data_IF_697052914116
#
_entry.id   IF_697052914116
#
_cell.length_a   1.000
_cell.length_b   1.000
_cell.length_c   1.000
_cell.angle_alpha   90.00
_cell.angle_beta   90.00
_cell.angle_gamma   90.00
#
_symmetry.space_group_name_H-M   'P 1'
#
loop_
_entity.id
_entity.type
_entity.pdbx_description
1 polymer ?
#
# COMPACT_ATOMS: atom_id res chain seq x y z
N UNK A 1 -8.01 -26.66 12.29
CA UNK A 1 -7.32 -26.22 11.37
C UNK A 1 -6.76 -24.54 10.85
N UNK A 2 -6.20 -24.13 12.14
CA UNK A 2 -6.12 -22.54 11.74
C UNK A 2 -4.19 -21.90 11.92
N UNK A 3 -3.67 -23.05 11.96
CA UNK A 3 -2.50 -23.12 12.71
C UNK A 3 -1.10 -22.90 11.02
N UNK A 4 -1.83 -23.33 9.97
CA UNK A 4 -1.08 -23.63 8.74
C UNK A 4 -0.63 -22.18 8.10
N UNK A 5 -2.37 -21.25 8.19
CA UNK A 5 -2.67 -20.41 7.10
C UNK A 5 -1.74 -18.70 7.85
N UNK A 6 -1.03 -19.10 9.47
CA UNK A 6 0.09 -18.21 9.39
C UNK A 6 1.01 -18.30 9.03
N UNK A 7 1.50 -19.28 8.14
CA UNK A 7 3.21 -19.95 7.89
C UNK A 7 3.72 -19.29 6.76
N UNK A 8 2.50 -18.80 6.00
CA UNK A 8 2.95 -18.74 4.87
C UNK A 8 3.02 -17.02 4.83
N UNK A 9 2.12 -16.65 5.71
CA UNK A 9 2.23 -15.18 5.70
C UNK A 9 3.30 -14.85 6.57
N UNK A 10 4.33 -15.71 7.21
CA UNK A 10 5.08 -15.35 8.07
C UNK A 10 6.80 -15.15 7.24
N UNK A 11 6.54 -15.45 6.00
CA UNK A 11 8.10 -15.82 5.59
C UNK A 11 8.22 -14.89 4.57
N UNK A 12 6.97 -14.01 3.52
CA UNK A 12 7.06 -13.14 2.58
C UNK A 12 6.96 -11.63 2.98
N UNK A 13 6.80 -11.62 4.26
CA UNK A 13 6.74 -9.89 4.84
C UNK A 13 8.19 -9.67 5.72
N UNK A 14 8.30 -10.43 6.36
CA UNK A 14 9.87 -10.05 7.16
C UNK A 14 11.45 -9.78 5.82
N UNK A 15 11.06 -10.79 4.81
CA UNK A 15 12.00 -10.63 3.66
C UNK A 15 11.43 -9.11 2.77
N UNK A 16 10.03 -8.74 3.09
CA UNK A 16 9.81 -7.46 2.13
C UNK A 16 10.62 -6.36 2.42
N UNK A 17 11.31 -6.43 4.00
CA UNK A 17 11.64 -4.83 4.14
C UNK A 17 12.72 -5.03 3.63
N UNK A 18 13.95 -6.14 3.54
CA UNK A 18 14.96 -6.23 3.20
C UNK A 18 14.99 -6.09 1.65
N UNK A 19 13.85 -6.50 0.88
CA UNK A 19 13.89 -6.91 -0.66
C UNK A 19 13.09 -5.00 -0.24
N UNK A 20 12.34 -4.76 0.03
CA UNK A 20 12.18 -2.88 -0.17
C UNK A 20 13.37 -1.74 -0.60
N UNK A 21 14.46 -2.40 0.79
CA UNK A 21 15.80 -1.48 0.41
C UNK A 21 16.32 -1.80 -0.56
N UNK A 22 16.33 -3.29 -0.94
CA UNK A 22 16.98 -3.28 -1.83
C UNK A 22 16.52 -3.41 -3.37
N UNK A 23 15.36 -2.99 -3.67
CA UNK A 23 14.67 -2.38 -4.51
C UNK A 23 14.87 -0.58 -4.80
N UNK A 24 14.77 -0.15 -3.77
CA UNK A 24 14.96 1.16 -3.38
C UNK A 24 15.87 1.70 -3.76
N UNK A 25 17.42 0.95 -3.68
CA UNK A 25 18.73 0.80 -3.93
C UNK A 25 18.89 0.56 -5.53
N UNK A 26 18.09 -0.18 -5.85
CA UNK A 26 18.00 -1.23 -7.65
C UNK A 26 17.26 0.62 -8.10
N UNK A 27 16.02 1.15 -7.39
CA UNK A 27 15.69 2.33 -8.45
C UNK A 27 16.59 3.50 -8.79
N UNK A 28 17.04 3.70 -7.58
CA UNK A 28 18.06 4.91 -7.31
C UNK A 28 18.85 4.86 -8.57
N UNK A 29 20.03 3.81 -8.46
CA UNK A 29 21.03 2.89 -9.96
C UNK A 29 20.56 3.63 -10.85
N UNK A 30 18.96 3.24 -11.17
CA UNK A 30 18.51 3.29 -12.34
C UNK A 30 18.44 4.45 -12.59
N UNK A 31 17.74 5.51 -11.83
CA UNK A 31 17.28 6.64 -11.91
C UNK A 31 18.58 7.19 -12.51
N UNK A 32 19.86 7.03 -12.12
CA UNK A 32 21.08 7.67 -11.84
C UNK A 32 21.80 7.28 -13.52
N UNK A 33 21.68 6.42 -13.91
CA UNK A 33 21.61 5.57 -15.27
C UNK A 33 21.35 6.59 -15.91
N UNK A 34 19.70 6.55 -16.21
CA UNK A 34 18.93 7.28 -16.75
C UNK A 34 18.89 8.67 -16.73
N UNK A 35 19.43 9.41 -15.97
CA UNK A 35 19.24 10.54 -15.80
C UNK A 35 20.95 11.25 -16.21
N UNK A 36 22.03 9.77 -16.11
CA UNK A 36 23.31 10.40 -16.63
C UNK A 36 23.79 11.35 -15.13
N UNK A 37 23.50 10.85 -13.91
CA UNK A 37 23.91 11.64 -12.74
C UNK A 37 25.12 11.33 -12.14
N UNK A 38 26.29 11.83 -12.32
CA UNK A 38 27.67 11.80 -11.76
C UNK A 38 27.97 11.75 -10.42
N UNK A 39 29.14 10.79 -9.99
CA UNK A 39 29.17 10.16 -8.63
C UNK A 39 29.19 11.04 -7.44
N UNK A 40 29.62 12.70 -8.29
CA UNK A 40 30.11 13.79 -7.25
C UNK A 40 29.11 14.56 -7.73
N UNK A 41 27.42 14.49 -8.58
CA UNK A 41 26.06 15.56 -8.11
C UNK A 41 25.26 15.57 -7.40
N UNK A 42 25.16 16.71 -6.58
CA UNK A 42 24.44 16.94 -5.73
C UNK A 42 22.75 16.94 -5.41
N UNK A 43 22.55 16.53 -6.55
CA UNK A 43 21.54 16.55 -7.47
C UNK A 43 20.88 14.90 -6.21
N UNK A 44 19.54 15.46 -5.23
CA UNK A 44 18.30 15.04 -4.84
C UNK A 44 18.12 13.52 -5.38
N UNK A 45 18.33 12.69 -4.77
CA UNK A 45 17.49 10.96 -5.47
C UNK A 45 15.95 11.46 -5.69
N UNK A 46 15.50 12.52 -4.57
CA UNK A 46 14.15 12.30 -4.88
C UNK A 46 13.29 13.24 -6.14
N UNK A 47 14.75 14.35 -6.19
CA UNK A 47 14.51 15.30 -7.86
C UNK A 47 14.07 14.51 -8.86
N UNK A 48 15.06 13.40 -9.35
CA UNK A 48 15.58 12.27 -10.17
C UNK A 48 14.21 11.33 -10.10
N UNK A 49 13.55 11.18 -9.23
CA UNK A 49 12.72 10.08 -9.68
C UNK A 49 11.49 10.79 -9.85
N UNK A 50 11.05 12.60 -9.05
CA UNK A 50 10.38 12.90 -9.40
C UNK A 50 10.22 13.60 -11.35
N UNK A 51 11.96 13.71 -11.45
CA UNK A 51 11.98 14.24 -13.23
C UNK A 51 11.37 12.44 -14.12
N UNK A 52 11.85 11.52 -13.57
CA UNK A 52 11.24 10.56 -14.29
C UNK A 52 9.74 9.75 -13.99
N UNK A 53 9.27 10.88 -13.35
CA UNK A 53 8.12 10.75 -13.02
C UNK A 53 7.93 9.06 -12.15
N UNK A 54 8.60 8.58 -11.71
CA UNK A 54 8.75 7.29 -11.08
C UNK A 54 8.11 7.58 -9.73
N UNK A 55 7.37 6.68 -9.13
CA UNK A 55 6.83 6.75 -7.62
C UNK A 55 7.74 5.70 -6.65
N UNK A 56 8.01 6.49 -5.82
CA UNK A 56 9.15 5.15 -4.85
C UNK A 56 8.51 4.30 -4.42
N UNK A 57 9.69 3.26 -4.53
CA UNK A 57 9.70 1.83 -4.03
C UNK A 57 8.41 1.87 -2.56
N UNK A 58 8.83 2.34 -1.68
CA UNK A 58 7.89 2.38 -0.67
C UNK A 58 5.81 2.93 -0.67
N UNK A 59 5.99 3.61 -2.00
CA UNK A 59 4.41 3.79 -2.44
C UNK A 59 4.45 2.62 -3.34
N UNK A 60 4.90 2.38 -3.77
CA UNK A 60 4.52 1.26 -4.86
C UNK A 60 4.20 0.01 -4.24
N UNK A 61 4.36 0.06 -3.12
CA UNK A 61 4.38 -1.34 -1.81
C UNK A 61 2.98 -0.70 -1.39
N UNK A 62 2.60 0.47 -1.03
CA UNK A 62 0.97 0.62 -0.31
C UNK A 62 0.35 0.64 -1.86
N UNK A 63 0.55 1.28 -2.86
CA UNK A 63 -0.40 1.08 -3.95
C UNK A 63 -0.25 -0.04 -4.17
N UNK A 64 0.19 -1.58 -4.08
CA UNK A 64 0.02 -2.68 -4.66
C UNK A 64 -1.45 -3.16 -3.70
N UNK A 65 -0.75 -3.38 -2.04
CA UNK A 65 -1.74 -3.25 -0.85
C UNK A 65 -3.07 -2.90 -1.10
N UNK A 66 -3.29 -1.70 -1.48
CA UNK A 66 -4.37 -1.01 -1.45
C UNK A 66 -5.33 -1.78 -2.78
N UNK A 67 -4.46 -2.07 -3.86
CA UNK A 67 -5.29 -2.47 -5.27
C UNK A 67 -5.89 -3.68 -4.51
N UNK A 68 -5.04 -4.67 -3.88
CA UNK A 68 -5.39 -6.09 -3.40
C UNK A 68 -6.53 -5.75 -2.51
N UNK A 69 -6.57 -4.56 -1.48
CA UNK A 69 -7.72 -4.25 -0.37
C UNK A 69 -8.84 -4.55 -1.95
N UNK A 70 -8.72 -2.98 -2.54
CA UNK A 70 -10.08 -3.26 -3.35
C UNK A 70 -10.46 -3.92 -4.04
N UNK A 71 -9.71 -4.77 -4.67
CA UNK A 71 -10.20 -6.07 -5.38
C UNK A 71 -10.93 -6.88 -4.21
N UNK A 72 -10.31 -6.98 -2.87
CA UNK A 72 -11.29 -7.29 -1.85
C UNK A 72 -12.39 -7.60 -1.96
N UNK A 73 -12.94 -6.22 -1.54
CA UNK A 73 -13.64 -5.27 -1.30
C UNK A 73 -15.71 -5.21 -2.43
N UNK A 74 -14.33 -5.40 -3.97
CA UNK A 74 -15.72 -4.97 -4.66
C UNK A 74 -15.23 -5.74 -6.17
N UNK A 75 -14.03 -7.33 -6.07
CA UNK A 75 -14.07 -8.00 -7.26
C UNK A 75 -13.91 -8.97 -6.21
N UNK A 76 -14.67 -10.29 -7.08
CA UNK A 76 -14.55 -11.67 -6.56
C UNK A 76 -13.12 -12.14 -6.70
N UNK A 77 -12.44 -11.47 -5.25
CA UNK A 77 -11.69 -12.17 -4.74
C UNK A 77 -11.60 -13.63 -4.19
N UNK A 78 -10.60 -14.27 -4.40
CA UNK A 78 -10.28 -15.98 -3.74
C UNK A 78 -10.91 -15.49 -1.89
N UNK A 79 -12.30 -16.44 -1.58
CA UNK A 79 -12.49 -16.44 -0.27
C UNK A 79 -10.97 -16.02 0.68
N UNK A 80 -9.72 -17.11 0.55
CA UNK A 80 -9.19 -16.74 1.54
C UNK A 80 -8.37 -15.12 1.52
N UNK A 81 -8.53 -14.38 0.29
CA UNK A 81 -8.13 -12.96 0.45
C UNK A 81 -9.37 -12.37 0.61
N UNK A 82 -10.34 -12.27 0.61
CA UNK A 82 -11.64 -11.45 1.19
C UNK A 82 -12.09 -11.88 2.51
N UNK A 83 -11.84 -12.79 3.30
CA UNK A 83 -11.38 -13.11 4.94
C UNK A 83 -10.57 -12.40 5.21
N UNK A 84 -9.48 -12.17 4.97
CA UNK A 84 -8.58 -10.97 5.71
C UNK A 84 -8.87 -9.98 5.64
N UNK A 85 -10.27 -9.19 5.44
CA UNK A 85 -10.25 -7.51 5.06
C UNK A 85 -11.98 -7.94 5.69
N UNK A 86 -12.54 -7.08 6.53
CA UNK A 86 -13.66 -7.03 6.86
C UNK A 86 -14.02 -5.59 7.13
N UNK A 87 -15.18 -5.14 6.97
CA UNK A 87 -15.99 -4.28 6.59
C UNK A 87 -16.54 -3.62 7.88
N UNK A 88 -16.10 -2.55 8.26
CA UNK A 88 -16.96 -1.76 10.08
C UNK A 88 -18.12 -1.29 9.42
N UNK A 89 -19.28 -2.17 9.83
CA UNK A 89 -20.78 -2.32 10.11
C UNK A 89 -21.02 -1.59 11.35
N UNK A 90 -20.83 -0.06 11.46
CA UNK A 90 -21.60 0.31 13.09
C UNK A 90 -22.81 -0.02 13.19
N UNK A 91 -22.99 -0.23 14.53
CA UNK A 91 -24.47 -0.83 14.75
C UNK A 91 -25.34 0.04 15.13
N UNK A 92 -25.01 1.54 14.73
CA UNK A 92 -25.77 2.53 15.07
C UNK A 92 -25.72 3.54 13.21
N UNK A 93 -26.39 4.40 12.87
CA UNK A 93 -26.21 5.08 11.50
C UNK A 93 -25.60 6.37 12.03
N UNK A 94 -24.13 6.58 11.93
CA UNK A 94 -23.19 7.32 12.41
C UNK A 94 -22.75 8.43 11.47
N UNK A 95 -22.65 9.78 11.16
CA UNK A 95 -22.04 10.39 9.86
C UNK A 95 -20.79 9.75 9.56
N UNK A 96 -20.12 8.49 10.26
CA UNK A 96 -18.92 7.85 9.73
C UNK A 96 -19.18 6.54 9.19
N UNK A 97 -20.64 5.99 8.98
CA UNK A 97 -20.91 4.62 8.43
C UNK A 97 -20.89 4.67 7.04
N UNK A 98 -20.90 5.93 6.17
CA UNK A 98 -20.83 5.82 4.69
C UNK A 98 -19.12 6.30 4.30
N UNK A 99 -18.04 6.55 5.52
CA UNK A 99 -16.63 6.38 5.04
C UNK A 99 -16.22 4.72 4.37
N UNK A 100 -17.09 3.69 3.99
CA UNK A 100 -16.11 2.63 3.54
C UNK A 100 -15.10 2.08 4.63
N UNK A 101 -15.19 2.03 5.59
CA UNK A 101 -13.96 1.81 6.41
C UNK A 101 -13.69 0.65 7.06
N UNK A 102 -12.94 0.05 7.34
CA UNK A 102 -12.47 -1.52 7.25
C UNK A 102 -11.68 -1.30 8.91
N UNK A 103 -12.38 -2.73 9.59
CA UNK A 103 -11.97 -3.28 10.97
C UNK A 103 -9.97 -3.64 10.87
N UNK A 104 -9.70 -2.74 11.60
CA UNK A 104 -8.31 -2.86 12.11
C UNK A 104 -7.82 -3.89 12.86
N UNK A 105 -7.36 -5.38 12.53
CA UNK A 105 -7.42 -6.37 13.66
C UNK A 105 -6.46 -5.54 14.85
N UNK A 106 -7.18 -6.14 16.45
CA UNK A 106 -5.82 -5.50 17.33
C UNK A 106 -4.85 -7.35 17.14
N UNK A 107 -3.59 -7.09 17.17
CA UNK A 107 -3.03 -8.16 17.87
C UNK A 107 -1.62 -7.74 19.38
N UNK A 108 -1.50 -8.79 19.50
CA UNK A 108 -0.66 -8.89 21.08
C UNK A 108 1.01 -8.89 20.21
N UNK A 109 1.26 -9.32 18.95
CA UNK A 109 2.77 -9.11 18.58
C UNK A 109 3.34 -8.10 17.74
N UNK A 110 3.20 -6.68 18.37
CA UNK A 110 3.56 -5.55 17.79
C UNK A 110 4.40 -5.68 16.27
N UNK A 111 5.21 -6.53 16.69
CA UNK A 111 6.22 -6.58 15.08
C UNK A 111 5.92 -7.49 14.17
N UNK A 112 5.37 -8.12 14.15
CA UNK A 112 4.79 -9.45 13.27
C UNK A 112 3.57 -9.08 12.85
N UNK A 113 2.60 -9.17 13.70
CA UNK A 113 1.33 -8.85 12.84
C UNK A 113 0.97 -7.35 12.22
N UNK A 114 1.95 -6.38 12.77
CA UNK A 114 2.06 -5.21 11.80
C UNK A 114 1.72 -4.96 10.59
N UNK A 115 2.57 -6.12 9.59
CA UNK A 115 3.08 -6.20 8.75
C UNK A 115 2.25 -7.29 7.87
N UNK A 116 0.98 -8.05 8.17
CA UNK A 116 0.20 -8.96 8.04
C UNK A 116 -0.46 -8.23 7.11
N UNK A 117 -1.11 -8.72 5.82
CA UNK A 117 -1.73 -8.00 4.85
C UNK A 117 -3.46 -7.58 6.01
N UNK A 118 -3.78 -8.75 6.70
CA UNK A 118 -4.67 -8.54 7.34
C UNK A 118 -4.58 -7.25 8.12
N UNK A 119 -3.79 -6.51 8.56
CA UNK A 119 -3.67 -5.18 9.63
C UNK A 119 -2.86 -4.03 8.56
N UNK A 120 -2.43 -4.20 8.07
CA UNK A 120 -1.29 -3.62 6.74
C UNK A 120 -2.43 -2.86 5.89
N UNK A 121 -3.45 -3.81 5.21
CA UNK A 121 -4.80 -3.66 3.98
C UNK A 121 -5.46 -2.24 4.94
N UNK A 122 -6.30 -2.84 5.79
CA UNK A 122 -7.02 -2.16 6.75
C UNK A 122 -6.52 -0.52 7.24
N UNK A 123 -5.45 -0.66 7.97
CA UNK A 123 -4.69 0.64 8.34
C UNK A 123 -3.99 1.20 6.77
N UNK A 124 -3.55 0.70 5.94
CA UNK A 124 -3.62 1.68 4.61
C UNK A 124 -4.77 2.41 4.03
N UNK A 125 -6.12 1.62 3.87
CA UNK A 125 -7.38 1.86 3.00
C UNK A 125 -7.95 2.77 4.31
N UNK A 126 -7.90 2.82 5.60
CA UNK A 126 -8.28 3.79 6.31
C UNK A 126 -7.69 4.89 6.64
N UNK A 127 -6.56 5.26 6.44
CA UNK A 127 -5.87 6.53 5.72
C UNK A 127 -5.73 6.70 4.14
N UNK A 128 -6.53 6.24 3.76
CA UNK A 128 -7.02 6.91 2.19
C UNK A 128 -7.89 8.40 2.58
N UNK A 129 -7.99 9.62 1.44
CA UNK A 129 -8.86 10.47 1.92
C UNK A 129 -10.20 9.65 1.53
N UNK A 130 -11.77 10.49 1.61
CA UNK A 130 -13.10 9.51 1.41
C UNK A 130 -13.05 9.45 -0.40
N UNK A 131 -12.99 10.44 -1.19
CA UNK A 131 -13.09 10.46 -2.26
C UNK A 131 -12.30 9.10 -2.98
N UNK A 132 -11.06 8.47 -2.54
CA UNK A 132 -10.23 7.44 -3.48
C UNK A 132 -11.09 6.19 -2.36
N UNK A 133 -11.70 6.35 -1.68
CA UNK A 133 -12.56 4.83 -1.19
C UNK A 133 -13.75 5.13 -1.37
N UNK A 134 -14.48 6.44 -2.15
CA UNK A 134 -15.66 5.72 -2.69
C UNK A 134 -15.93 5.96 -4.05
N UNK A 135 -14.39 5.69 -4.57
CA UNK A 135 -14.58 5.19 -6.34
C UNK A 135 -15.03 4.20 -6.57
N UNK A 136 -15.79 3.85 -7.28
CA UNK A 136 -16.29 2.35 -7.93
C UNK A 136 -15.77 1.71 -8.79
N UNK A 137 -14.66 2.04 -9.71
CA UNK A 137 -14.43 1.30 -10.58
C UNK A 137 -12.79 1.80 -10.50
N UNK A 138 -12.49 0.02 -10.49
CA UNK A 138 -10.79 0.13 -10.78
C UNK A 138 -9.68 0.79 -11.22
N UNK A 139 -9.90 1.17 -12.38
CA UNK A 139 -9.28 1.77 -13.39
C UNK A 139 -8.79 3.02 -12.82
N UNK A 140 -10.57 3.92 -12.36
CA UNK A 140 -10.18 5.29 -11.59
C UNK A 140 -9.28 5.26 -10.63
N UNK A 141 -9.49 4.14 -9.73
CA UNK A 141 -9.15 4.18 -8.10
C UNK A 141 -7.70 3.88 -8.08
N UNK A 142 -6.96 3.24 -9.40
CA UNK A 142 -5.46 3.04 -10.00
C UNK A 142 -5.36 4.09 -9.99
N UNK A 143 -5.85 5.24 -11.24
CA UNK A 143 -5.00 6.02 -11.40
C UNK A 143 -5.14 7.42 -10.23
N UNK A 144 -6.07 7.71 -9.47
CA UNK A 144 -6.30 8.56 -8.68
C UNK A 144 -6.00 8.35 -7.44
N UNK A 145 -5.07 6.86 -6.89
CA UNK A 145 -4.47 6.52 -5.84
C UNK A 145 -2.96 5.93 -6.47
N UNK A 146 -2.52 6.90 -8.05
CA UNK A 146 -1.49 6.83 -8.05
C UNK A 146 -0.81 8.11 -8.32
N UNK A 147 -1.66 9.01 -8.65
CA UNK A 147 -1.87 10.75 -8.48
C UNK A 147 -1.24 11.36 -7.07
N UNK A 148 -2.46 10.28 -6.06
CA UNK A 148 -2.55 11.10 -4.64
C UNK A 148 -0.76 10.33 -4.07
N UNK A 149 -0.22 9.26 -3.62
CA UNK A 149 1.23 9.08 -3.48
C UNK A 149 2.00 9.56 -4.35
N UNK A 150 1.67 10.13 -5.83
CA UNK A 150 3.02 11.29 -6.47
C UNK A 150 3.03 12.50 -5.64
N UNK A 151 1.70 13.02 -5.47
CA UNK A 151 1.95 13.97 -4.40
C UNK A 151 2.57 14.15 -3.23
N UNK A 152 2.33 13.26 -2.34
CA UNK A 152 2.69 12.73 -1.43
C UNK A 152 4.36 12.47 -1.20
N UNK A 153 4.70 11.96 -2.74
CA UNK A 153 6.35 11.23 -2.65
C UNK A 153 7.14 13.18 -2.65
N UNK A 154 6.17 13.98 -3.31
CA UNK A 154 7.29 14.84 -4.31
C UNK A 154 6.58 16.53 -3.77
N UNK A 155 5.67 16.45 -2.78
CA UNK A 155 4.96 17.83 -2.51
C UNK A 155 4.65 18.39 -3.29
N UNK A 156 3.99 17.71 -4.62
CA UNK A 156 3.62 18.36 -5.63
C UNK A 156 1.85 18.24 -6.09
#
# INVERSE_FOLDING_TARGET
MSAQVSNVCRAAYSNLFSIAKILEMVQRSAARVVLRIRRGDRRSMTAALEQLHWLPVRYCIKYKILVIVFRALRDRMPTYIASLITPNVPHRVLRSADRALLVVPRHNLERYGRRSFSRAGPTLWNALPEDLRSTECMNKFKAHLKTFYFKIAFNV
#
